data_IF_559732988334
#
_entry.id   IF_559732988334
#
_cell.length_a   1.000
_cell.length_b   1.000
_cell.length_c   1.000
_cell.angle_alpha   90.00
_cell.angle_beta   90.00
_cell.angle_gamma   90.00
#
_symmetry.space_group_name_H-M   'P 1'
#
loop_
_entity.id
_entity.type
_entity.pdbx_description
1 polymer ?
#
# COMPACT_ATOMS: atom_id res chain seq x y z
N UNK A 1 16.00 -13.49 4.23
CA UNK A 1 17.33 -13.09 3.06
C UNK A 1 17.77 -12.15 3.33
N UNK A 2 18.82 -11.38 3.75
CA UNK A 2 19.32 -10.23 3.95
C UNK A 2 18.66 -9.60 2.94
N UNK A 3 19.02 -8.11 3.28
CA UNK A 3 18.05 -6.79 2.16
C UNK A 3 19.55 -6.17 1.69
N UNK A 4 20.35 -6.06 2.73
CA UNK A 4 21.57 -5.24 2.19
C UNK A 4 22.96 -6.34 1.78
N UNK A 5 22.88 -6.23 0.76
CA UNK A 5 24.34 -7.27 0.09
C UNK A 5 24.87 -6.32 -0.63
N UNK A 6 26.36 -7.01 -0.99
CA UNK A 6 27.08 -6.69 -1.89
C UNK A 6 26.97 -7.21 -3.40
N UNK A 7 26.42 -6.19 -4.27
CA UNK A 7 26.38 -7.03 -6.09
C UNK A 7 27.42 -8.00 -6.32
N UNK A 8 28.27 -7.50 -6.09
CA UNK A 8 29.89 -8.49 -6.06
C UNK A 8 29.99 -10.29 -5.58
N UNK A 9 29.41 -9.86 -4.39
CA UNK A 9 28.57 -11.28 -3.57
C UNK A 9 27.55 -12.20 -4.24
N UNK A 10 26.85 -11.40 -4.63
CA UNK A 10 25.35 -12.19 -5.33
C UNK A 10 26.13 -12.79 -6.63
N UNK A 11 27.20 -11.97 -7.46
CA UNK A 11 27.33 -12.20 -8.89
C UNK A 11 28.41 -14.03 -8.52
N UNK A 12 29.61 -13.76 -7.44
CA UNK A 12 30.23 -14.55 -7.11
C UNK A 12 29.80 -16.21 -6.54
N UNK A 13 29.04 -15.54 -5.74
CA UNK A 13 28.25 -16.95 -5.02
C UNK A 13 26.64 -17.19 -5.73
N UNK A 14 26.04 -16.69 -6.19
CA UNK A 14 24.62 -16.56 -6.90
C UNK A 14 23.81 -16.65 -6.16
N UNK A 15 23.83 -16.21 -4.96
CA UNK A 15 23.30 -17.30 -3.83
C UNK A 15 23.06 -15.34 -2.65
N UNK A 16 21.40 -15.17 -2.35
CA UNK A 16 21.39 -14.30 -1.45
C UNK A 16 21.55 -14.86 0.09
N UNK A 17 22.78 -13.86 1.02
CA UNK A 17 22.57 -14.43 2.14
C UNK A 17 21.64 -14.27 3.05
N UNK A 18 21.47 -15.92 4.23
CA UNK A 18 20.24 -15.82 4.74
C UNK A 18 20.42 -15.02 6.01
N UNK A 19 19.43 -14.91 6.61
CA UNK A 19 19.20 -13.94 7.94
C UNK A 19 18.41 -14.66 9.12
N UNK A 20 19.06 -15.20 9.95
CA UNK A 20 18.24 -16.11 11.08
C UNK A 20 17.24 -14.89 11.91
N UNK A 21 16.11 -15.42 11.92
CA UNK A 21 14.85 -14.89 12.76
C UNK A 21 14.45 -13.62 12.72
N UNK A 22 12.95 -13.45 12.37
CA UNK A 22 12.39 -12.48 12.24
C UNK A 22 11.23 -11.86 13.41
N UNK A 23 11.09 -10.97 13.17
CA UNK A 23 9.86 -10.29 14.06
C UNK A 23 8.89 -9.13 13.68
N UNK A 24 7.63 -9.48 14.00
CA UNK A 24 6.73 -8.44 13.55
C UNK A 24 5.88 -8.19 15.10
N UNK A 25 5.36 -6.75 14.94
CA UNK A 25 4.56 -6.76 15.81
C UNK A 25 3.05 -5.59 15.42
N UNK A 26 1.86 -5.98 15.10
CA UNK A 26 0.71 -5.25 15.13
C UNK A 26 -0.24 -5.16 15.84
N UNK A 27 -0.85 -3.64 15.26
CA UNK A 27 -1.94 -3.13 16.63
C UNK A 27 -2.88 -2.99 16.14
N UNK A 28 -4.68 -3.76 16.07
CA UNK A 28 -5.33 -2.77 15.34
C UNK A 28 -6.37 -2.26 16.24
N UNK A 29 -7.04 -1.34 16.09
CA UNK A 29 -8.00 -0.53 16.61
C UNK A 29 -9.07 0.00 15.88
N UNK A 30 -10.61 -0.55 16.51
CA UNK A 30 -11.76 0.41 15.73
C UNK A 30 -12.52 0.75 17.04
N UNK A 31 -13.17 2.02 16.57
CA UNK A 31 -13.32 2.95 17.81
C UNK A 31 -15.24 3.61 17.06
N UNK A 32 -16.05 3.04 17.46
CA UNK A 32 -17.27 4.10 17.04
C UNK A 32 -17.18 5.45 18.21
N UNK A 33 -17.52 6.09 17.68
CA UNK A 33 -17.04 7.96 18.12
C UNK A 33 -18.84 8.21 18.09
N UNK A 34 -19.51 8.01 17.22
CA UNK A 34 -21.19 8.44 17.18
C UNK A 34 -21.84 7.49 16.59
N UNK A 35 -23.25 7.26 17.28
CA UNK A 35 -24.23 6.65 16.92
C UNK A 35 -25.50 7.04 17.15
N UNK A 36 -26.54 7.58 16.30
CA UNK A 36 -27.75 8.24 16.20
C UNK A 36 -28.26 7.89 17.04
N UNK A 37 -28.58 6.28 17.53
CA UNK A 37 -29.48 5.36 18.61
C UNK A 37 -28.80 4.14 18.92
N UNK A 38 -28.91 3.72 20.48
CA UNK A 38 -27.91 2.92 20.50
C UNK A 38 -28.91 1.24 20.08
N UNK A 39 -27.63 0.57 19.69
CA UNK A 39 -28.46 -0.47 18.99
C UNK A 39 -28.82 -0.59 17.26
N UNK A 40 -28.73 0.51 16.90
CA UNK A 40 -28.92 0.36 15.32
C UNK A 40 -28.00 1.10 14.79
N UNK A 41 -27.93 -0.24 13.86
CA UNK A 41 -26.55 -0.32 13.07
C UNK A 41 -26.17 0.76 12.20
N UNK A 42 -25.70 1.95 12.56
CA UNK A 42 -25.57 3.31 12.14
C UNK A 42 -24.93 3.75 13.04
N UNK A 43 -23.78 4.62 12.37
CA UNK A 43 -22.56 5.90 13.45
C UNK A 43 -21.17 5.54 12.50
N UNK A 44 -20.72 6.39 12.98
CA UNK A 44 -19.16 7.24 12.48
C UNK A 44 -18.48 6.24 13.59
N UNK A 45 -17.01 6.16 13.09
CA UNK A 45 -16.22 5.55 13.78
C UNK A 45 -14.80 5.60 13.10
N UNK A 46 -13.60 5.43 14.00
CA UNK A 46 -12.61 5.61 13.35
C UNK A 46 -11.95 3.97 13.84
N UNK A 47 -11.10 3.91 12.69
CA UNK A 47 -9.93 2.35 12.61
C UNK A 47 -8.80 3.30 12.09
N UNK A 48 -7.94 2.15 12.85
CA UNK A 48 -6.37 2.32 12.80
C UNK A 48 -6.05 0.93 13.03
N UNK A 49 -4.76 0.81 12.03
CA UNK A 49 -3.34 -0.13 12.18
C UNK A 49 -2.02 0.05 12.34
N UNK A 50 -1.52 -0.18 12.96
CA UNK A 50 -0.19 0.15 12.98
C UNK A 50 0.77 -1.28 13.15
N UNK A 51 2.04 -1.60 12.07
CA UNK A 51 2.56 -2.78 12.26
C UNK A 51 4.31 -2.23 12.34
N UNK A 52 5.03 -2.92 13.11
CA UNK A 52 6.50 -2.74 13.49
C UNK A 52 7.37 -4.18 12.64
N UNK A 53 8.31 -3.86 12.22
CA UNK A 53 9.20 -5.28 12.17
C UNK A 53 10.27 -5.04 12.51
N UNK A 54 11.38 -6.25 12.18
CA UNK A 54 12.60 -6.06 12.43
C UNK A 54 13.36 -5.25 11.48
N UNK A 55 12.70 -4.95 9.91
CA UNK A 55 13.04 -4.48 8.69
C UNK A 55 14.26 -5.15 8.11
N UNK A 56 14.64 -6.30 8.72
CA UNK A 56 15.60 -7.50 7.57
C UNK A 56 15.26 -8.50 8.54
N UNK A 57 14.92 -9.57 7.64
CA UNK A 57 14.76 -9.79 6.01
C UNK A 57 13.25 -9.21 5.69
N UNK A 58 12.62 -8.52 6.32
CA UNK A 58 11.40 -8.07 6.13
C UNK A 58 11.85 -6.08 5.14
N UNK A 59 11.47 -6.40 4.33
CA UNK A 59 11.62 -4.75 3.57
C UNK A 59 10.38 -3.97 3.89
N UNK A 60 8.88 -4.61 5.37
CA UNK A 60 8.37 -3.14 5.21
C UNK A 60 8.42 -3.12 7.19
N UNK A 61 9.22 -1.69 7.17
CA UNK A 61 9.78 -1.87 8.38
C UNK A 61 8.80 -1.25 9.13
N UNK A 62 7.71 -0.62 8.74
CA UNK A 62 6.42 0.47 9.52
C UNK A 62 5.20 0.23 8.77
N UNK A 63 4.59 0.30 9.07
CA UNK A 63 3.25 0.47 8.38
C UNK A 63 2.42 0.85 8.86
N UNK A 64 1.54 2.17 9.14
CA UNK A 64 0.48 2.54 9.48
C UNK A 64 -0.86 3.05 8.40
N UNK A 65 -1.95 2.59 9.26
CA UNK A 65 -2.98 2.97 8.35
C UNK A 65 -3.78 3.42 9.73
N UNK A 66 -4.83 4.44 8.73
CA UNK A 66 -6.10 4.96 10.12
C UNK A 66 -7.44 5.75 8.68
N UNK A 67 -8.22 5.78 9.33
CA UNK A 67 -9.93 5.91 8.12
C UNK A 67 -10.93 6.04 9.15
N UNK A 68 -11.33 6.83 8.59
CA UNK A 68 -12.83 6.85 9.19
C UNK A 68 -14.08 6.33 8.28
N UNK A 69 -15.00 5.63 8.96
CA UNK A 69 -16.39 4.75 8.52
C UNK A 69 -17.30 4.73 9.25
N UNK A 70 -18.27 4.90 8.23
CA UNK A 70 -19.91 5.27 8.87
C UNK A 70 -20.71 4.83 7.97
N UNK A 71 -22.22 4.02 8.61
CA UNK A 71 -23.32 3.90 8.21
C UNK A 71 -24.26 4.92 8.03
N UNK A 72 -25.41 4.71 7.29
CA UNK A 72 -26.91 6.12 7.93
C UNK A 72 -26.60 6.95 8.34
N UNK A 73 -25.33 7.62 7.57
CA UNK A 73 -25.22 9.17 8.02
C UNK A 73 -26.51 10.06 8.14
N UNK A 74 -27.10 10.35 6.73
CA UNK A 74 -28.75 10.16 6.94
C UNK A 74 -29.30 9.81 7.00
N UNK A 75 -31.00 10.27 7.35
CA UNK A 75 -32.38 9.94 7.86
C UNK A 75 -32.71 8.80 6.36
N UNK A 76 -32.38 9.95 5.35
CA UNK A 76 -33.14 9.43 3.95
C UNK A 76 -32.43 7.33 3.72
N UNK A 77 -31.02 7.92 4.01
CA UNK A 77 -30.34 6.80 3.64
C UNK A 77 -29.55 6.29 4.35
N UNK A 78 -30.43 5.20 5.50
CA UNK A 78 -30.01 4.47 6.38
C UNK A 78 -28.78 3.76 6.63
N UNK A 79 -28.89 2.77 4.59
CA UNK A 79 -28.27 1.59 4.52
C UNK A 79 -26.62 2.20 3.98
N UNK A 80 -26.70 3.35 3.25
CA UNK A 80 -25.64 3.99 2.67
C UNK A 80 -24.34 3.95 3.60
N UNK A 81 -23.46 3.73 2.96
CA UNK A 81 -22.14 3.61 3.71
C UNK A 81 -21.00 4.34 3.49
N UNK A 82 -19.77 4.59 3.74
CA UNK A 82 -18.37 6.09 3.45
C UNK A 82 -17.79 5.68 4.04
N UNK A 83 -16.40 5.40 3.39
CA UNK A 83 -15.35 5.39 4.32
C UNK A 83 -14.11 6.27 3.50
N UNK A 84 -13.46 6.71 4.44
CA UNK A 84 -11.79 7.25 3.72
C UNK A 84 -10.51 6.74 4.72
N UNK A 85 -9.99 6.54 3.88
CA UNK A 85 -8.65 5.67 4.40
C UNK A 85 -7.38 6.40 4.35
N UNK A 86 -6.21 6.51 4.95
CA UNK A 86 -4.78 6.90 4.33
C UNK A 86 -3.65 5.85 5.23
N UNK A 87 -3.12 5.09 4.30
CA UNK A 87 -1.66 4.07 4.62
C UNK A 87 -0.77 4.72 4.14
N UNK A 88 0.53 4.41 4.95
CA UNK A 88 1.93 4.50 4.73
C UNK A 88 2.51 3.60 5.24
N UNK A 89 3.18 2.96 4.68
CA UNK A 89 4.39 1.87 4.56
C UNK A 89 5.89 2.34 4.26
N UNK A 90 6.25 2.51 5.43
CA UNK A 90 7.94 2.45 5.23
C UNK A 90 8.83 1.23 4.62
N UNK A 91 9.50 1.63 3.66
CA UNK A 91 9.91 0.39 3.01
C UNK A 91 11.79 1.07 2.87
N UNK A 92 12.13 -0.41 3.31
CA UNK A 92 13.39 -0.14 3.88
C UNK A 92 14.23 -0.76 2.48
N UNK A 93 14.85 0.40 1.68
CA UNK A 93 15.51 0.35 0.57
C UNK A 93 16.70 -0.28 0.41
N UNK A 94 16.99 -1.82 -0.72
CA UNK A 94 18.14 -2.39 -0.58
C UNK A 94 18.67 -1.31 -1.50
N UNK A 95 20.20 -1.42 -0.50
CA UNK A 95 21.13 -0.33 -1.44
C UNK A 95 22.09 -1.79 -2.36
N UNK A 96 21.59 -1.23 -3.90
CA UNK A 96 22.68 -2.50 -4.46
C UNK A 96 23.87 -1.38 -4.76
N UNK A 97 24.92 -1.80 -3.52
CA UNK A 97 26.31 -1.59 -3.89
C UNK A 97 27.15 -1.92 -5.31
N UNK A 98 26.90 -1.50 -6.45
CA UNK A 98 27.62 -1.56 -7.60
C UNK A 98 29.19 -0.53 -7.37
N UNK A 99 30.67 -1.35 -8.21
CA UNK A 99 31.36 -0.59 -8.19
C UNK A 99 31.67 0.84 -8.60
N UNK A 100 30.53 1.40 -9.61
CA UNK A 100 30.69 2.70 -9.87
C UNK A 100 29.48 3.40 -9.39
N UNK A 101 28.47 3.04 -9.31
CA UNK A 101 27.08 3.82 -8.37
C UNK A 101 26.12 2.94 -7.09
N UNK A 102 25.65 3.64 -6.45
CA UNK A 102 24.79 2.89 -5.55
C UNK A 102 23.31 2.97 -6.15
N UNK A 103 22.13 2.05 -6.96
CA UNK A 103 21.70 2.04 -7.09
C UNK A 103 20.14 1.43 -6.29
N UNK A 104 19.28 2.45 -5.89
CA UNK A 104 18.10 2.62 -4.74
C UNK A 104 16.81 2.00 -5.67
N UNK A 105 16.04 1.24 -5.48
CA UNK A 105 14.48 0.84 -7.04
C UNK A 105 13.21 1.16 -5.70
N UNK A 106 13.63 0.81 -4.36
CA UNK A 106 12.11 1.08 -3.62
C UNK A 106 12.56 2.30 -2.84
N UNK A 107 11.08 2.90 -2.39
CA UNK A 107 10.40 3.93 -1.68
C UNK A 107 9.81 3.86 -0.80
N UNK A 108 9.53 4.73 0.35
CA UNK A 108 8.39 4.60 1.30
C UNK A 108 6.63 4.50 0.20
N UNK A 109 5.84 3.98 0.24
CA UNK A 109 4.71 3.19 0.12
C UNK A 109 3.59 4.37 0.66
N UNK A 110 3.12 5.18 -0.02
CA UNK A 110 1.32 5.92 0.91
C UNK A 110 0.54 5.79 0.10
N UNK A 111 -0.73 5.39 0.30
CA UNK A 111 -2.24 5.75 -0.35
C UNK A 111 -3.31 6.08 0.60
N UNK A 112 -4.49 6.63 0.04
CA UNK A 112 -5.63 7.32 0.22
C UNK A 112 -6.58 6.92 -1.22
N UNK A 113 -7.97 6.32 0.42
CA UNK A 113 -8.53 5.97 -0.51
C UNK A 113 -9.77 6.44 0.01
N UNK A 114 -10.98 6.83 -0.70
CA UNK A 114 -12.84 7.02 -0.20
C UNK A 114 -13.07 6.61 -1.30
N UNK A 115 -14.31 5.82 -0.30
CA UNK A 115 -15.76 5.59 -1.23
C UNK A 115 -16.54 5.83 -0.43
N UNK A 116 -18.17 5.99 -1.38
CA UNK A 116 -19.18 6.03 -0.89
C UNK A 116 -19.88 4.93 -1.70
N UNK A 117 -21.27 4.08 -0.68
CA UNK A 117 -21.74 2.71 -1.22
C UNK A 117 -23.04 3.46 -1.31
N UNK A 118 -23.53 3.61 -2.07
CA UNK A 118 -24.74 3.95 -2.63
C UNK A 118 -25.67 2.62 -2.29
N UNK A 119 -26.51 2.33 -1.60
CA UNK A 119 -27.47 1.26 -1.35
C UNK A 119 -28.81 1.86 -2.31
N UNK A 120 -28.57 1.01 -3.20
CA UNK A 120 -30.03 1.11 -4.11
C UNK A 120 -31.40 0.71 -3.88
N UNK A 121 -30.95 -0.52 -3.71
CA UNK A 121 -31.97 -1.68 -2.89
C UNK A 121 -31.40 -2.04 -1.87
N UNK A 122 -32.16 -2.94 -0.40
CA UNK A 122 -31.52 -3.87 0.23
C UNK A 122 -30.29 -4.80 -0.07
N UNK A 123 -30.61 -5.24 -1.17
CA UNK A 123 -29.37 -6.33 -1.78
C UNK A 123 -28.94 -5.45 -3.41
N UNK A 124 -28.78 -4.76 -3.40
CA UNK A 124 -27.73 -4.13 -4.54
C UNK A 124 -27.41 -2.99 -4.11
N UNK A 125 -25.87 -2.72 -4.30
CA UNK A 125 -25.04 -1.37 -3.53
C UNK A 125 -24.03 -1.12 -4.64
N UNK A 126 -24.17 0.43 -5.04
CA UNK A 126 -23.78 0.81 -6.16
C UNK A 126 -22.02 2.00 -5.10
N UNK A 127 -21.03 1.12 -5.42
CA UNK A 127 -19.87 1.87 -4.59
C UNK A 127 -19.05 2.73 -5.60
N UNK A 128 -19.25 4.17 -5.91
CA UNK A 128 -17.63 4.86 -6.35
C UNK A 128 -16.70 4.77 -5.60
N UNK A 129 -15.53 4.40 -6.08
CA UNK A 129 -14.53 4.82 -4.79
C UNK A 129 -13.28 5.53 -6.02
N UNK A 130 -12.08 6.06 -4.99
CA UNK A 130 -10.97 7.19 -5.41
C UNK A 130 -9.97 6.40 -5.01
N UNK A 131 -8.51 6.26 -5.40
CA UNK A 131 -7.61 5.43 -5.27
C UNK A 131 -6.58 6.62 -5.09
N UNK A 132 -5.95 7.05 -4.22
CA UNK A 132 -4.40 7.71 -4.72
C UNK A 132 -3.46 6.89 -4.10
N UNK A 133 -2.78 6.37 -5.06
CA UNK A 133 -1.53 5.18 -4.57
C UNK A 133 -0.14 5.86 -5.14
N UNK A 134 0.89 5.83 -4.41
CA UNK A 134 2.08 6.29 -4.91
C UNK A 134 3.13 4.36 -4.18
N UNK A 135 3.10 4.27 -4.92
CA UNK A 135 3.76 2.66 -5.20
C UNK A 135 5.50 2.86 -4.42
N UNK A 136 5.86 1.58 -3.57
CA UNK A 136 6.56 1.05 -3.11
C UNK A 136 7.94 1.02 -4.91
N UNK A 137 8.12 1.22 -5.71
CA UNK A 137 8.82 0.97 -6.82
C UNK A 137 9.68 2.24 -7.26
N UNK A 138 9.84 2.83 -6.86
CA UNK A 138 10.35 3.88 -7.56
C UNK A 138 10.83 4.28 -9.03
N UNK A 139 11.82 2.86 -9.41
CA UNK A 139 12.20 3.24 -11.14
C UNK A 139 11.87 2.19 -11.35
N UNK A 140 12.08 1.82 -12.76
CA UNK A 140 12.28 0.28 -13.72
C UNK A 140 13.25 0.57 -14.65
N UNK A 141 14.21 -0.19 -14.45
CA UNK A 141 15.46 -0.16 -15.53
C UNK A 141 15.08 -1.19 -16.48
N UNK A 142 15.00 -0.73 -17.62
CA UNK A 142 15.05 -1.88 -19.13
C UNK A 142 16.72 -1.62 -19.74
N UNK A 143 16.56 -2.94 -20.32
CA UNK A 143 18.06 -3.03 -20.86
C UNK A 143 17.70 -2.83 -22.12
N UNK A 144 18.03 -1.72 -23.13
CA UNK A 144 18.00 -1.70 -24.42
C UNK A 144 19.15 -1.44 -25.59
N UNK A 145 18.81 -1.78 -26.87
CA UNK A 145 20.28 -1.66 -27.47
C UNK A 145 20.78 -0.25 -27.46
N UNK A 146 22.02 -0.32 -27.09
CA UNK A 146 22.78 1.23 -27.41
C UNK A 146 22.89 1.58 -29.24
N UNK A 147 22.73 3.11 -28.85
CA UNK A 147 23.05 3.31 -30.42
C UNK A 147 24.11 3.09 -31.41
N UNK A 148 24.96 1.50 -30.89
CA UNK A 148 26.04 1.11 -31.93
C UNK A 148 25.84 -0.01 -31.65
N UNK A 149 24.65 -0.43 -30.81
CA UNK A 149 24.64 -2.09 -30.76
C UNK A 149 25.69 -2.72 -30.05
N UNK A 150 27.04 -2.34 -29.90
CA UNK A 150 28.03 -2.56 -29.35
C UNK A 150 28.17 -3.06 -27.77
N UNK A 151 27.23 -1.81 -27.09
CA UNK A 151 26.57 -1.74 -25.55
C UNK A 151 25.42 -1.44 -25.16
N UNK A 152 25.07 -2.44 -24.17
CA UNK A 152 23.66 -2.28 -24.06
C UNK A 152 23.39 -1.07 -23.01
N UNK A 153 22.12 -0.15 -23.13
CA UNK A 153 21.80 1.18 -22.71
C UNK A 153 21.21 0.38 -21.77
N UNK A 154 21.30 1.08 -20.88
CA UNK A 154 20.09 1.16 -19.09
C UNK A 154 19.39 2.87 -19.29
N UNK A 155 18.29 2.37 -19.97
CA UNK A 155 17.58 2.84 -19.70
C UNK A 155 16.01 3.08 -18.45
N UNK A 156 16.23 4.02 -17.60
CA UNK A 156 16.02 4.30 -16.17
C UNK A 156 14.31 4.91 -16.25
N UNK A 157 13.65 4.39 -16.31
CA UNK A 157 11.91 5.07 -15.89
C UNK A 157 11.60 5.01 -14.29
N UNK A 158 10.88 6.66 -13.89
CA UNK A 158 10.61 6.83 -12.29
C UNK A 158 9.10 6.52 -12.23
N UNK A 159 8.52 5.93 -11.71
CA UNK A 159 7.40 5.84 -10.86
C UNK A 159 6.50 6.63 -10.36
N UNK A 160 5.43 7.39 -11.16
CA UNK A 160 4.41 8.81 -10.67
C UNK A 160 3.89 8.03 -9.36
N UNK A 161 2.73 8.91 -9.15
CA UNK A 161 1.54 8.57 -8.27
C UNK A 161 0.55 8.21 -9.20
N UNK A 162 -0.26 6.96 -8.81
CA UNK A 162 -1.14 6.89 -9.65
C UNK A 162 -2.66 6.92 -8.54
N UNK A 163 -3.65 7.58 -9.59
CA UNK A 163 -5.25 7.94 -9.00
C UNK A 163 -6.03 7.03 -9.97
N UNK A 164 -6.68 6.24 -9.19
CA UNK A 164 -7.72 4.77 -10.04
C UNK A 164 -8.72 5.97 -9.48
N UNK A 165 -10.20 6.13 -10.30
CA UNK A 165 -11.33 6.04 -10.18
C UNK A 165 -11.71 4.73 -10.42
N UNK A 166 -12.52 4.04 -9.56
CA UNK A 166 -13.54 2.79 -9.29
C UNK A 166 -14.92 3.02 -9.40
N UNK A 167 -15.49 1.79 -9.83
CA UNK A 167 -17.26 1.51 -9.52
C UNK A 167 -17.65 0.54 -9.20
N UNK A 168 -18.01 -0.07 -8.47
CA UNK A 168 -18.06 -1.70 -7.62
C UNK A 168 -19.37 -2.11 -7.62
N UNK A 169 -20.00 -2.38 -8.65
CA UNK A 169 -21.51 -3.30 -8.02
C UNK A 169 -21.58 -4.42 -7.07
N UNK A 170 -21.98 -4.85 -6.09
CA UNK A 170 -22.55 -5.54 -5.32
C UNK A 170 -23.96 -6.03 -5.04
N UNK A 171 -24.38 -7.38 -5.25
CA UNK A 171 -25.56 -8.20 -5.06
C UNK A 171 -25.56 -9.28 -4.19
N UNK A 172 -26.47 -8.87 -3.19
CA UNK A 172 -26.43 -10.08 -2.30
C UNK A 172 -28.13 -10.39 -2.52
N UNK A 173 -27.79 -12.18 -2.69
CA UNK A 173 -29.11 -13.05 -2.80
C UNK A 173 -28.87 -14.08 -1.97
#
# INVERSE_FOLDING_TARGET
>A
TSIDQRLRSIIETNSLTPEKGSWNIYYNFDQYLYEPKKGVDRGVGIFGRLGVSDGNPNFMKFFGSFGVGGKGMFESRPHDQFGWGFYYINIDNPRLQGPLQTTSFLRDEYGFEAFYNFAITPWALLTPDIQIVRGAQKDIVTIGQGPLGVLPRLDKKSISTSTVLGLRLQLLF
#
